data_IF_333150685312
#
_entry.id   IF_333150685312
#
_cell.length_a   1.000
_cell.length_b   1.000
_cell.length_c   1.000
_cell.angle_alpha   90.00
_cell.angle_beta   90.00
_cell.angle_gamma   90.00
#
_symmetry.space_group_name_H-M   'P 1'
#
loop_
_entity.id
_entity.type
_entity.pdbx_description
1 polymer ?
#
# COMPACT_ATOMS: atom_id res chain seq x y z
N UNK A 1 -23.24 19.75 12.88
CA UNK A 1 -23.97 20.10 11.61
C UNK A 1 -24.32 18.69 11.01
N UNK A 2 -24.89 17.95 11.14
CA UNK A 2 -25.27 16.54 10.83
C UNK A 2 -26.58 16.78 10.83
N UNK A 3 -27.51 17.02 11.09
CA UNK A 3 -29.06 17.17 11.54
C UNK A 3 -30.05 16.67 10.06
N UNK A 4 -29.37 17.19 9.17
CA UNK A 4 -30.23 17.15 7.52
C UNK A 4 -29.72 15.73 6.61
N UNK A 5 -29.10 15.34 6.70
CA UNK A 5 -28.06 14.34 5.72
C UNK A 5 -28.77 13.12 6.42
N UNK A 6 -29.20 12.40 7.49
CA UNK A 6 -29.54 11.44 7.75
C UNK A 6 -30.85 10.66 7.37
N UNK A 7 -31.74 11.46 6.90
CA UNK A 7 -33.14 11.65 6.31
C UNK A 7 -33.15 11.38 4.57
N UNK A 8 -31.93 12.37 4.13
CA UNK A 8 -31.77 12.32 2.74
C UNK A 8 -31.33 10.84 2.53
N UNK A 9 -30.44 10.20 2.87
CA UNK A 9 -29.71 8.78 3.14
C UNK A 9 -30.78 7.80 2.64
N UNK A 10 -31.90 7.17 2.52
CA UNK A 10 -32.65 6.74 2.12
C UNK A 10 -33.30 6.25 1.11
N UNK A 11 -33.73 7.66 0.91
CA UNK A 11 -34.05 8.77 -0.45
C UNK A 11 -33.52 8.79 -1.56
N UNK A 12 -32.19 9.19 -1.46
CA UNK A 12 -30.96 10.07 -2.42
C UNK A 12 -30.22 8.86 -2.69
N UNK A 13 -29.65 7.83 -1.96
CA UNK A 13 -28.39 6.93 -2.05
C UNK A 13 -28.78 6.15 -3.14
N UNK A 14 -30.19 5.15 -3.01
CA UNK A 14 -30.22 4.55 -3.96
C UNK A 14 -31.20 4.55 -5.30
N UNK A 15 -31.60 6.06 -5.39
CA UNK A 15 -31.40 6.84 -6.92
C UNK A 15 -30.17 7.28 -7.28
N UNK A 16 -28.74 7.77 -6.77
CA UNK A 16 -28.04 8.05 -7.04
C UNK A 16 -27.07 7.11 -7.64
N UNK A 17 -27.45 6.14 -6.63
CA UNK A 17 -26.54 4.94 -7.67
C UNK A 17 -26.72 4.38 -8.21
N UNK A 18 -28.28 4.06 -8.86
CA UNK A 18 -29.03 3.58 -10.39
C UNK A 18 -28.28 4.90 -11.15
N UNK A 19 -28.78 5.79 -10.86
CA UNK A 19 -27.93 6.98 -12.11
C UNK A 19 -26.95 6.86 -12.60
N UNK A 20 -25.73 6.72 -11.53
CA UNK A 20 -24.68 6.59 -11.42
C UNK A 20 -23.66 5.19 -12.42
N UNK A 21 -24.53 4.35 -12.66
CA UNK A 21 -24.70 3.27 -13.40
C UNK A 21 -24.76 3.08 -14.58
N UNK A 22 -25.86 4.34 -14.63
CA UNK A 22 -26.51 4.20 -16.13
C UNK A 22 -25.66 5.87 -16.91
N UNK A 23 -25.26 6.52 -15.90
CA UNK A 23 -24.67 7.94 -16.64
C UNK A 23 -23.81 8.27 -17.55
N UNK A 24 -23.87 8.68 -18.72
CA UNK A 24 -22.89 8.49 -19.84
C UNK A 24 -22.21 9.58 -19.37
N UNK A 25 -22.53 11.20 -19.30
CA UNK A 25 -21.25 12.25 -18.52
C UNK A 25 -20.20 11.92 -17.65
N UNK A 26 -19.81 12.94 -17.55
CA UNK A 26 -18.91 12.97 -16.49
C UNK A 26 -19.49 13.19 -15.19
N UNK A 27 -19.48 12.36 -14.21
CA UNK A 27 -20.28 11.88 -12.78
C UNK A 27 -19.91 12.81 -11.33
N UNK A 28 -19.19 13.67 -12.06
CA UNK A 28 -18.36 14.52 -10.75
C UNK A 28 -19.32 15.01 -9.83
N UNK A 29 -20.07 15.54 -10.11
CA UNK A 29 -21.13 16.74 -9.38
C UNK A 29 -21.92 15.25 -8.27
N UNK A 30 -22.42 14.36 -9.38
CA UNK A 30 -23.31 12.95 -8.59
C UNK A 30 -22.41 12.20 -7.33
N UNK A 31 -20.85 12.20 -7.70
CA UNK A 31 -20.00 11.11 -6.87
C UNK A 31 -19.58 12.22 -5.82
N UNK A 32 -19.56 13.69 -6.18
CA UNK A 32 -19.04 14.81 -4.99
C UNK A 32 -20.10 14.29 -3.96
N UNK A 33 -21.77 14.24 -4.21
CA UNK A 33 -22.80 14.08 -3.69
C UNK A 33 -22.82 12.63 -2.67
N UNK A 34 -22.75 12.06 -3.59
CA UNK A 34 -22.81 10.33 -2.94
C UNK A 34 -21.39 10.14 -1.84
N UNK A 35 -20.55 11.01 -2.41
CA UNK A 35 -19.41 10.83 -1.38
C UNK A 35 -19.97 11.50 0.34
N UNK A 36 -20.82 12.43 0.03
CA UNK A 36 -21.01 13.11 1.18
C UNK A 36 -21.80 12.79 1.80
N UNK A 37 -22.76 11.87 1.11
CA UNK A 37 -24.06 11.45 2.16
C UNK A 37 -23.99 10.02 2.47
N UNK A 38 -22.76 9.20 1.90
CA UNK A 38 -22.01 8.07 2.18
C UNK A 38 -21.60 8.18 3.53
N UNK A 39 -20.89 9.37 4.19
CA UNK A 39 -20.38 9.56 5.38
C UNK A 39 -20.98 8.70 6.09
N UNK A 40 -21.64 8.91 6.95
CA UNK A 40 -22.45 7.92 8.35
C UNK A 40 -22.83 6.43 7.66
N UNK A 41 -22.55 6.30 6.93
CA UNK A 41 -23.13 4.79 6.02
C UNK A 41 -22.31 3.72 6.39
N UNK A 42 -22.30 2.44 7.13
CA UNK A 42 -21.04 1.57 7.03
C UNK A 42 -20.84 1.11 5.88
N UNK A 43 -19.88 -0.20 5.77
CA UNK A 43 -19.69 -0.54 4.19
C UNK A 43 -20.69 -1.93 3.45
N UNK A 44 -20.89 -2.33 5.25
CA UNK A 44 -21.86 -3.42 4.87
C UNK A 44 -23.27 -2.96 4.41
N UNK A 45 -23.53 -1.85 4.95
CA UNK A 45 -24.89 -0.95 4.49
C UNK A 45 -24.96 -0.91 3.02
N UNK A 46 -24.02 -0.20 2.91
CA UNK A 46 -23.81 0.31 1.14
C UNK A 46 -23.65 -1.11 0.51
N UNK A 47 -22.88 -2.30 0.36
CA UNK A 47 -23.33 -3.18 -0.45
C UNK A 47 -24.98 -3.95 -0.91
N UNK A 48 -25.59 -3.33 -0.13
CA UNK A 48 -26.92 -4.06 0.22
C UNK A 48 -27.70 -2.68 -1.15
N UNK A 49 -26.70 -2.08 -1.63
CA UNK A 49 -27.25 -0.62 -2.19
C UNK A 49 -26.33 -1.10 -3.73
N UNK A 50 -25.35 -1.32 -3.14
CA UNK A 50 -24.04 -1.29 -4.64
C UNK A 50 -23.73 -2.40 -4.33
N UNK A 51 -23.64 -3.29 -6.00
CA UNK A 51 -23.07 -4.57 -5.93
C UNK A 51 -21.60 -4.53 -6.01
N UNK A 52 -20.76 -5.74 -5.99
CA UNK A 52 -19.45 -5.80 -6.31
C UNK A 52 -18.64 -5.50 -7.66
N UNK A 53 -19.66 -5.67 -8.44
CA UNK A 53 -19.72 -5.23 -10.25
C UNK A 53 -20.03 -4.27 -10.26
N UNK A 54 -20.97 -3.68 -9.31
CA UNK A 54 -20.98 -1.78 -9.16
C UNK A 54 -19.61 -1.11 -9.08
N UNK A 55 -19.25 -2.01 -8.02
CA UNK A 55 -18.07 -1.25 -7.07
C UNK A 55 -16.44 -1.51 -8.37
N UNK A 56 -16.26 -2.59 -8.99
CA UNK A 56 -15.55 -3.07 -10.32
C UNK A 56 -15.84 -2.36 -11.44
N UNK A 57 -17.07 -2.13 -11.81
CA UNK A 57 -17.03 -0.67 -12.80
C UNK A 57 -16.77 0.69 -12.67
N UNK A 58 -16.82 0.76 -11.23
CA UNK A 58 -16.84 2.56 -11.00
C UNK A 58 -15.38 2.12 -10.61
N UNK A 59 -14.21 1.00 -10.30
CA UNK A 59 -13.03 1.13 -10.39
C UNK A 59 -12.70 1.40 -11.85
N UNK A 60 -13.02 0.69 -12.56
CA UNK A 60 -12.56 1.11 -14.00
C UNK A 60 -13.14 1.88 -15.42
N UNK A 61 -13.99 2.68 -14.50
CA UNK A 61 -14.48 3.70 -14.73
C UNK A 61 -13.20 4.76 -15.30
N UNK A 62 -13.11 5.18 -16.75
CA UNK A 62 -12.11 6.43 -17.56
C UNK A 62 -12.75 7.63 -16.02
N UNK A 63 -13.75 7.81 -15.55
CA UNK A 63 -14.13 8.91 -14.54
C UNK A 63 -13.29 9.49 -13.38
N UNK A 64 -12.64 10.16 -13.24
CA UNK A 64 -11.60 9.81 -11.63
C UNK A 64 -12.58 10.33 -10.52
N UNK A 65 -14.00 10.89 -10.46
CA UNK A 65 -14.80 10.74 -10.06
C UNK A 65 -15.64 9.06 -9.26
N UNK A 66 -15.93 8.97 -10.43
CA UNK A 66 -16.65 7.39 -10.38
C UNK A 66 -14.95 6.14 -9.85
N UNK A 67 -13.61 6.80 -9.99
CA UNK A 67 -12.99 5.86 -9.12
C UNK A 67 -12.73 6.18 -8.01
N UNK A 68 -12.80 7.37 -7.57
CA UNK A 68 -12.32 8.07 -6.18
C UNK A 68 -13.91 7.86 -5.35
N UNK A 69 -14.83 7.75 -6.03
CA UNK A 69 -16.34 7.45 -4.70
C UNK A 69 -15.79 5.77 -4.50
N UNK A 70 -15.85 5.48 -5.58
CA UNK A 70 -15.08 3.59 -5.22
C UNK A 70 -14.32 3.35 -4.19
N UNK A 71 -13.11 4.01 -4.20
CA UNK A 71 -12.11 3.86 -3.33
C UNK A 71 -13.05 4.17 -2.05
N UNK A 72 -13.55 5.22 -2.08
CA UNK A 72 -13.97 5.96 -1.14
C UNK A 72 -14.86 5.23 -0.20
N UNK A 73 -15.74 4.34 -1.28
CA UNK A 73 -16.43 2.85 -0.56
C UNK A 73 -15.76 2.15 0.08
N UNK A 74 -14.71 1.47 -0.56
CA UNK A 74 -13.49 0.45 -0.30
C UNK A 74 -13.26 0.78 1.22
N UNK A 75 -12.75 2.43 1.44
CA UNK A 75 -11.97 2.60 2.51
C UNK A 75 -13.30 2.62 3.59
N UNK A 76 -14.18 2.59 3.71
CA UNK A 76 -15.05 2.92 4.58
C UNK A 76 -15.08 1.05 5.35
N UNK A 77 -14.17 -0.09 4.33
CA UNK A 77 -14.17 -1.05 5.71
C UNK A 77 -13.12 -1.04 6.29
N UNK A 78 -12.01 -0.08 6.53
CA UNK A 78 -11.39 0.22 7.42
C UNK A 78 -12.05 0.61 8.92
N UNK A 79 -13.12 0.80 8.35
CA UNK A 79 -13.77 1.31 10.17
C UNK A 79 -13.87 0.08 11.34
N UNK A 80 -13.79 -0.42 10.75
CA UNK A 80 -13.79 -2.42 11.58
C UNK A 80 -13.04 -3.56 10.73
N UNK A 81 -12.09 -4.34 11.89
CA UNK A 81 -11.44 -5.55 11.21
C UNK A 81 -12.37 -6.52 10.86
N UNK A 82 -13.99 -6.25 11.15
CA UNK A 82 -14.73 -7.29 10.51
C UNK A 82 -15.35 -6.82 9.05
N UNK A 83 -15.71 -4.95 8.78
CA UNK A 83 -15.64 -5.28 7.61
C UNK A 83 -14.78 -5.26 6.86
N UNK A 84 -13.47 -5.23 6.99
CA UNK A 84 -12.05 -5.20 5.87
C UNK A 84 -11.87 -6.81 5.80
N UNK A 85 -12.38 -7.80 6.93
CA UNK A 85 -12.46 -9.16 6.78
C UNK A 85 -13.56 -9.34 5.60
N UNK A 86 -14.79 -8.24 5.39
CA UNK A 86 -16.02 -8.74 4.60
C UNK A 86 -15.13 -8.37 2.90
N UNK A 87 -14.88 -7.18 2.87
CA UNK A 87 -13.66 -6.93 1.67
C UNK A 87 -12.99 -8.03 1.18
N UNK A 88 -11.95 -8.86 2.06
CA UNK A 88 -11.15 -9.27 1.90
C UNK A 88 -11.50 -10.90 0.98
N UNK A 89 -12.94 -11.54 1.13
CA UNK A 89 -13.37 -12.20 0.30
C UNK A 89 -13.68 -11.76 -1.14
N UNK A 90 -14.11 -10.89 -1.49
CA UNK A 90 -14.47 -9.62 -2.56
C UNK A 90 -12.76 -9.83 -3.66
N UNK A 91 -12.71 -10.92 -4.37
CA UNK A 91 -11.56 -11.29 -4.44
C UNK A 91 -11.45 -9.96 -5.97
N UNK A 92 -12.49 -10.34 -6.82
CA UNK A 92 -12.47 -8.94 -8.11
C UNK A 92 -12.18 -7.76 -7.53
N UNK A 93 -13.23 -6.93 -6.03
CA UNK A 93 -12.83 -5.56 -5.80
C UNK A 93 -11.48 -5.46 -5.83
N UNK A 94 -10.85 -6.35 -4.82
CA UNK A 94 -9.24 -6.19 -4.22
C UNK A 94 -8.26 -6.00 -5.53
N UNK A 95 -8.49 -7.13 -6.64
CA UNK A 95 -7.77 -7.08 -7.69
C UNK A 95 -7.70 -5.55 -8.21
N UNK A 96 -9.29 -5.09 -9.02
CA UNK A 96 -9.39 -3.80 -9.18
C UNK A 96 -9.32 -2.79 -8.69
N UNK A 97 -9.34 -3.11 -7.36
CA UNK A 97 -8.45 -2.01 -6.61
C UNK A 97 -6.92 -1.58 -6.58
N UNK A 98 -6.17 -2.63 -6.87
CA UNK A 98 -5.10 -2.54 -7.00
C UNK A 98 -4.22 -2.41 -8.61
N UNK A 99 -5.10 -2.82 -9.22
CA UNK A 99 -4.87 -2.52 -10.57
C UNK A 99 -5.41 -1.29 -10.65
N UNK A 100 -6.45 0.09 -10.48
CA UNK A 100 -6.61 1.20 -10.41
C UNK A 100 -5.35 1.75 -9.54
N UNK A 101 -5.05 1.46 -8.43
CA UNK A 101 -4.32 2.01 -7.50
C UNK A 101 -2.55 2.09 -8.54
N UNK A 102 -2.56 1.11 -8.86
CA UNK A 102 -1.29 1.18 -9.64
C UNK A 102 -1.43 1.56 -10.39
N UNK A 103 -2.64 1.54 -11.87
CA UNK A 103 -2.17 2.28 -13.44
C UNK A 103 -2.98 3.13 -13.31
N UNK A 104 -3.68 3.77 -12.64
CA UNK A 104 -4.17 5.04 -12.97
C UNK A 104 -3.38 6.47 -13.35
N UNK A 105 -3.90 7.05 -14.28
CA UNK A 105 -3.08 8.19 -14.43
C UNK A 105 -3.21 9.41 -13.27
N UNK A 106 -4.38 9.55 -13.19
CA UNK A 106 -4.87 10.66 -12.27
C UNK A 106 -3.98 10.33 -10.84
N UNK A 107 -3.28 11.41 -10.32
CA UNK A 107 -2.90 11.31 -9.16
C UNK A 107 -3.98 11.79 -8.05
N UNK A 108 -4.78 11.97 -8.46
CA UNK A 108 -5.61 12.53 -6.78
C UNK A 108 -6.34 10.97 -6.68
N UNK A 109 -6.57 9.98 -7.87
CA UNK A 109 -7.16 8.54 -7.41
C UNK A 109 -5.98 8.03 -6.87
N UNK A 110 -4.89 7.91 -7.24
CA UNK A 110 -3.89 7.18 -6.94
C UNK A 110 -3.39 7.43 -5.23
N UNK A 111 -3.24 8.83 -4.80
CA UNK A 111 -2.83 9.46 -3.76
C UNK A 111 -4.49 8.69 -2.69
N UNK A 112 -5.19 8.75 -3.35
CA UNK A 112 -6.83 8.58 -2.41
C UNK A 112 -6.75 7.18 -1.93
N UNK A 113 -6.21 5.73 -3.18
CA UNK A 113 -6.26 4.68 -3.40
C UNK A 113 -4.90 4.48 -2.08
N UNK A 114 -3.58 4.56 -2.29
CA UNK A 114 -2.61 4.73 -1.12
C UNK A 114 -2.91 4.59 -0.06
N UNK A 115 -3.75 6.08 0.22
CA UNK A 115 -4.32 5.90 1.74
C UNK A 115 -5.16 4.75 2.17
N UNK A 116 -5.88 4.41 1.52
CA UNK A 116 -6.96 3.33 1.67
C UNK A 116 -6.63 2.44 1.63
N UNK A 117 -5.66 1.99 1.19
CA UNK A 117 -4.86 0.50 1.19
C UNK A 117 -3.94 0.81 2.74
N UNK A 118 -3.75 1.71 2.64
CA UNK A 118 -2.69 2.00 4.28
C UNK A 118 -3.77 1.58 5.61
N UNK A 119 -4.81 2.80 5.45
CA UNK A 119 -6.28 2.15 6.19
C UNK A 119 -6.52 1.07 6.38
N UNK A 120 -6.44 0.05 5.53
CA UNK A 120 -7.33 -1.42 5.44
C UNK A 120 -6.41 -1.78 5.63
N UNK A 121 -4.67 -2.16 5.30
CA UNK A 121 -3.97 -2.92 5.82
C UNK A 121 -3.47 -2.81 7.13
N UNK A 122 -3.21 -1.61 7.48
CA UNK A 122 -3.39 -1.60 9.49
C UNK A 122 -4.67 -1.89 10.08
N UNK A 123 -5.80 -1.60 9.44
CA UNK A 123 -6.99 -2.23 10.60
C UNK A 123 -6.77 -3.38 10.02
N UNK A 124 -6.79 -4.60 9.18
CA UNK A 124 -6.32 -6.00 9.68
C UNK A 124 -5.23 -6.31 9.79
N UNK A 125 -4.66 -5.76 10.32
CA UNK A 125 -3.04 -6.29 10.26
C UNK A 125 -3.33 -7.41 11.62
N UNK A 126 -2.68 -8.40 11.79
CA UNK A 126 -3.06 -9.09 13.29
C UNK A 126 -1.96 -9.57 14.29
N UNK A 127 -2.24 -7.94 15.11
CA UNK A 127 -1.19 -7.79 16.53
C UNK A 127 -1.05 -9.15 16.96
N UNK A 128 -2.06 -9.98 17.38
CA UNK A 128 -2.39 -10.82 18.01
C UNK A 128 -1.19 -12.48 17.33
N UNK A 129 -1.02 -12.83 16.10
CA UNK A 129 -0.52 -14.25 15.69
C UNK A 129 1.31 -13.45 15.48
N UNK A 130 1.10 -11.88 15.93
CA UNK A 130 2.42 -11.34 15.61
C UNK A 130 3.58 -10.96 16.73
N UNK A 131 2.24 -10.83 18.15
CA UNK A 131 2.84 -10.85 19.26
C UNK A 131 2.85 -12.22 19.64
N UNK A 132 2.58 -13.24 19.37
CA UNK A 132 2.12 -14.74 19.95
C UNK A 132 3.64 -15.33 19.30
N UNK A 133 4.37 -14.60 18.46
CA UNK A 133 5.99 -15.11 18.02
C UNK A 133 7.04 -14.81 18.77
N UNK A 134 6.44 -13.07 19.14
CA UNK A 134 7.34 -12.43 20.21
C UNK A 134 7.52 -12.91 21.75
N UNK A 135 5.80 -12.90 22.13
CA UNK A 135 5.98 -13.54 23.42
C UNK A 135 6.26 -14.76 24.26
N UNK A 136 6.49 -15.85 22.96
CA UNK A 136 7.49 -16.90 23.02
C UNK A 136 8.77 -16.49 23.75
N UNK A 137 9.24 -15.11 23.76
CA UNK A 137 10.66 -14.48 23.94
C UNK A 137 10.52 -13.55 25.49
N UNK A 138 10.11 -12.77 25.29
CA UNK A 138 9.94 -12.02 26.19
C UNK A 138 8.40 -11.74 26.93
N UNK A 139 8.08 -11.96 27.83
CA UNK A 139 6.35 -11.90 28.27
C UNK A 139 5.96 -10.67 29.29
N UNK A 140 5.96 -9.29 27.69
CA UNK A 140 5.11 -8.26 27.42
C UNK A 140 3.50 -8.55 27.64
N UNK A 141 2.27 -7.59 27.83
CA UNK A 141 1.39 -7.47 28.05
C UNK A 141 0.52 -6.63 26.54
N UNK A 142 0.11 -7.33 25.98
CA UNK A 142 -0.20 -6.21 24.52
C UNK A 142 -1.80 -5.36 25.20
N UNK A 143 -1.31 -3.90 24.83
CA UNK A 143 -1.93 -2.92 24.40
C UNK A 143 -3.44 -3.89 24.18
N UNK A 144 -4.39 -3.87 25.13
CA UNK A 144 -5.61 -4.53 24.54
C UNK A 144 -6.70 -4.31 24.23
N UNK A 145 -6.65 -2.70 24.18
CA UNK A 145 -7.57 -1.96 23.80
C UNK A 145 -8.46 -1.82 22.57
N UNK A 146 -7.51 -2.45 21.56
CA UNK A 146 -7.94 -2.05 19.93
C UNK A 146 -8.25 -3.57 19.67
N UNK A 147 -9.62 -3.64 18.93
CA UNK A 147 -9.53 -5.16 18.19
C UNK A 147 -9.01 -5.57 17.08
N UNK A 148 -7.79 -6.90 17.20
CA UNK A 148 -7.03 -7.27 16.31
C UNK A 148 -7.91 -7.13 15.17
N UNK A 149 -7.00 -7.23 13.93
CA UNK A 149 -6.85 -7.29 12.76
C UNK A 149 -6.88 -9.16 12.44
N UNK A 150 -7.49 -9.64 11.65
CA UNK A 150 -7.79 -10.82 11.02
C UNK A 150 -6.43 -11.13 9.85
N UNK A 151 -5.78 -10.14 10.06
CA UNK A 151 -4.86 -10.80 8.20
C UNK A 151 -5.37 -11.11 7.16
N UNK A 152 -7.13 -11.30 6.77
CA UNK A 152 -7.30 -11.57 5.71
C UNK A 152 -7.22 -11.20 4.74
N UNK A 153 -7.28 -9.86 4.55
CA UNK A 153 -6.92 -8.26 3.34
C UNK A 153 -5.04 -9.02 3.29
N UNK A 154 -4.63 -8.69 3.80
CA UNK A 154 -2.92 -9.55 4.23
C UNK A 154 -2.70 -10.74 2.97
N UNK A 155 -3.62 -11.51 3.81
CA UNK A 155 -3.51 -12.72 3.20
C UNK A 155 -3.99 -12.76 1.62
N UNK A 156 -5.24 -11.65 1.53
CA UNK A 156 -5.54 -11.83 -0.19
C UNK A 156 -4.71 -11.33 -1.20
N UNK A 157 -3.67 -9.86 -0.53
CA UNK A 157 -3.08 -9.25 -1.51
C UNK A 157 -1.53 -9.71 -1.19
N UNK A 158 -1.11 -10.11 -0.47
CA UNK A 158 0.49 -11.29 -0.43
C UNK A 158 0.26 -12.57 -0.75
N UNK A 159 -0.72 -13.10 -0.24
CA UNK A 159 -0.93 -14.47 -0.28
C UNK A 159 -1.52 -15.26 -1.49
N UNK A 160 -2.39 -14.54 -2.44
CA UNK A 160 -2.85 -14.84 -3.66
C UNK A 160 -2.01 -14.16 -4.13
N UNK A 161 -1.72 -15.63 -5.45
CA UNK A 161 -0.01 -15.49 -6.00
C UNK A 161 -1.12 -14.33 -7.52
N UNK A 162 -1.93 -14.28 -8.01
CA UNK A 162 -2.87 -13.60 -9.34
C UNK A 162 -2.68 -12.21 -8.62
N UNK A 163 -2.81 -12.12 -7.51
CA UNK A 163 -3.05 -10.13 -6.77
C UNK A 163 -1.66 -10.19 -6.41
N UNK A 164 -0.77 -11.00 -5.92
CA UNK A 164 0.74 -10.46 -6.06
C UNK A 164 1.39 -9.99 -6.78
N UNK A 165 1.08 -10.78 -7.77
CA UNK A 165 1.94 -10.73 -9.08
C UNK A 165 1.52 -9.43 -9.62
N UNK A 166 0.17 -8.76 -9.49
CA UNK A 166 0.44 -7.55 -9.74
C UNK A 166 1.30 -6.56 -8.94
N UNK A 167 1.78 -6.53 -8.41
CA UNK A 167 2.88 -6.09 -7.56
C UNK A 167 3.77 -5.65 -8.57
N UNK A 168 4.52 -6.71 -9.14
CA UNK A 168 5.53 -6.60 -9.88
C UNK A 168 4.87 -5.98 -11.24
N UNK A 169 3.65 -7.35 -12.01
CA UNK A 169 4.04 -6.35 -13.52
C UNK A 169 3.21 -5.03 -13.80
N UNK A 170 2.89 -4.38 -12.29
CA UNK A 170 2.59 -2.64 -12.74
C UNK A 170 3.43 -2.21 -12.34
N UNK A 171 4.78 -2.53 -11.66
CA UNK A 171 5.72 -1.77 -11.26
C UNK A 171 7.09 -1.97 -11.53
N UNK A 172 7.17 -3.04 -12.76
CA UNK A 172 8.70 -3.24 -13.10
C UNK A 172 8.66 -2.87 -14.52
N UNK A 173 10.16 -2.44 -14.94
CA UNK A 173 10.54 -0.86 -15.87
C UNK A 173 10.62 -1.94 -17.06
N UNK A 174 10.64 -3.51 -16.92
CA UNK A 174 10.78 -4.46 -17.80
C UNK A 174 9.59 -4.55 -18.69
N UNK A 175 8.51 -4.31 -17.99
CA UNK A 175 6.98 -4.15 -18.34
C UNK A 175 6.29 -3.35 -18.99
N UNK A 176 7.08 -2.21 -19.42
CA UNK A 176 6.79 -1.05 -20.08
C UNK A 176 6.36 -1.08 -21.76
N UNK A 177 5.03 -0.80 -21.84
CA UNK A 177 4.83 -0.90 -23.41
C UNK A 177 3.28 -0.52 -23.66
N UNK A 178 2.72 -0.65 -25.05
CA UNK A 178 1.41 -0.16 -25.62
C UNK A 178 0.07 -1.16 -25.33
N UNK A 179 1.08 -2.69 -25.00
CA UNK A 179 0.05 -4.15 -25.05
C UNK A 179 -1.18 -3.52 -23.89
N UNK A 180 -2.05 -4.58 -24.42
CA UNK A 180 -3.44 -4.52 -23.21
C UNK A 180 -2.71 -4.92 -21.90
N UNK A 181 -2.87 -4.28 -21.22
CA UNK A 181 -2.58 -4.52 -19.51
C UNK A 181 -0.90 -3.57 -19.21
N UNK A 182 -0.35 -3.29 -20.52
CA UNK A 182 1.40 -2.61 -19.85
C UNK A 182 0.77 -1.22 -19.52
N UNK A 183 1.36 -0.85 -18.85
CA UNK A 183 1.72 0.98 -18.55
C UNK A 183 2.79 1.49 -19.46
N UNK A 184 2.44 2.60 -19.80
CA UNK A 184 3.53 3.77 -19.99
C UNK A 184 4.29 4.05 -19.61
N UNK A 185 5.44 4.58 -20.10
CA UNK A 185 6.73 5.05 -18.96
C UNK A 185 6.01 5.88 -17.69
N UNK A 186 5.26 7.26 -18.42
CA UNK A 186 4.77 7.91 -16.67
C UNK A 186 4.16 7.15 -15.64
N UNK A 187 2.93 6.22 -16.25
CA UNK A 187 2.34 5.29 -15.86
C UNK A 187 3.25 4.51 -14.90
N UNK A 188 4.05 3.84 -15.45
CA UNK A 188 4.87 2.94 -14.63
C UNK A 188 5.65 3.92 -14.08
N UNK A 189 6.40 5.13 -13.44
CA UNK A 189 6.47 5.73 -12.56
C UNK A 189 6.12 6.12 -11.04
N UNK A 190 4.62 6.87 -11.90
CA UNK A 190 3.62 6.63 -10.88
C UNK A 190 3.14 5.52 -10.29
N UNK A 191 2.97 4.58 -10.51
CA UNK A 191 3.06 3.15 -9.93
C UNK A 191 4.32 2.84 -8.80
N UNK A 192 5.17 2.84 -9.33
CA UNK A 192 6.72 2.96 -8.60
C UNK A 192 6.36 3.97 -7.28
N UNK A 193 5.94 5.19 -7.56
CA UNK A 193 6.46 6.13 -6.29
C UNK A 193 5.02 5.60 -5.70
N UNK A 194 4.38 5.20 -5.77
CA UNK A 194 3.00 4.58 -4.85
C UNK A 194 3.21 3.78 -3.94
N UNK A 195 3.80 2.50 -4.85
CA UNK A 195 4.36 1.41 -4.59
C UNK A 195 5.67 1.65 -3.22
N UNK A 196 6.61 2.65 -3.14
CA UNK A 196 7.66 3.18 -2.68
C UNK A 196 6.94 4.04 -1.38
N UNK A 197 5.74 4.95 -1.72
CA UNK A 197 5.27 5.17 -0.58
C UNK A 197 4.34 4.49 0.86
N UNK A 198 3.83 3.46 0.04
CA UNK A 198 3.50 2.44 1.23
C UNK A 198 4.58 1.98 1.84
N UNK A 199 5.25 1.15 1.33
CA UNK A 199 5.68 0.20 2.13
C UNK A 199 6.63 0.88 3.27
N UNK A 200 6.94 1.66 3.68
CA UNK A 200 7.82 2.08 4.77
C UNK A 200 6.29 2.20 6.30
N UNK A 201 5.22 1.84 6.16
CA UNK A 201 4.22 1.88 6.71
C UNK A 201 4.07 0.11 6.69
N UNK A 202 3.80 -0.33 5.73
CA UNK A 202 3.24 -1.70 5.77
C UNK A 202 4.78 -2.46 6.38
N UNK A 203 5.76 -1.97 6.37
CA UNK A 203 7.36 -2.83 7.01
C UNK A 203 7.42 -2.49 8.34
N UNK A 204 6.97 -1.50 9.28
CA UNK A 204 6.49 -1.31 10.28
C UNK A 204 5.78 -2.03 10.89
N UNK A 205 4.49 -2.78 10.35
CA UNK A 205 3.27 -3.69 10.76
C UNK A 205 4.00 -4.95 10.66
N UNK A 206 4.49 -5.78 9.13
CA UNK A 206 4.63 -6.49 8.80
C UNK A 206 6.00 -7.27 8.13
N UNK A 207 7.33 -6.49 8.40
CA UNK A 207 8.28 -6.53 8.02
C UNK A 207 8.84 -8.39 7.31
N UNK A 208 7.98 -9.14 8.17
CA UNK A 208 8.85 -10.53 7.88
C UNK A 208 7.86 -11.07 6.28
N UNK A 209 7.13 -10.62 6.42
CA UNK A 209 5.59 -10.64 4.84
C UNK A 209 6.54 -9.65 3.58
N UNK A 210 7.38 -8.98 3.95
CA UNK A 210 7.56 -8.21 3.26
C UNK A 210 9.18 -8.57 2.70
N UNK A 211 9.99 -8.85 3.13
CA UNK A 211 11.40 -9.27 3.14
C UNK A 211 11.16 -11.16 2.33
N UNK A 212 10.61 -11.89 2.83
CA UNK A 212 10.77 -13.20 2.24
C UNK A 212 10.13 -13.33 0.97
N UNK A 213 10.76 -14.23 0.13
CA UNK A 213 10.13 -14.88 -1.00
C UNK A 213 8.79 -15.41 -0.80
N UNK A 214 7.92 -14.77 -1.12
CA UNK A 214 6.48 -15.69 -1.15
C UNK A 214 6.25 -16.61 -1.87
N UNK A 215 6.77 -15.99 -3.58
CA UNK A 215 6.07 -16.84 -4.70
C UNK A 215 7.32 -16.67 -5.72
N UNK A 216 8.12 -17.78 -4.97
CA UNK A 216 9.53 -17.51 -5.74
C UNK A 216 9.48 -17.62 -7.41
N UNK A 217 8.44 -18.35 -8.26
CA UNK A 217 8.28 -18.71 -9.38
C UNK A 217 7.83 -17.37 -10.39
N UNK A 218 6.99 -16.65 -9.25
CA UNK A 218 6.70 -14.94 -9.92
C UNK A 218 7.74 -14.23 -9.77
N UNK A 219 8.61 -14.05 -8.57
CA UNK A 219 9.49 -13.15 -8.25
C UNK A 219 10.89 -13.29 -9.17
N UNK A 220 11.08 -14.60 -9.45
CA UNK A 220 12.41 -15.12 -10.79
C UNK A 220 12.03 -14.21 -12.01
N UNK A 221 10.63 -13.82 -12.42
CA UNK A 221 10.16 -13.64 -13.20
C UNK A 221 11.01 -11.85 -13.84
N UNK A 222 11.15 -11.33 -12.41
CA UNK A 222 11.40 -9.62 -12.45
C UNK A 222 12.68 -9.36 -11.30
N UNK A 223 13.21 -10.24 -10.67
CA UNK A 223 14.24 -10.36 -9.90
C UNK A 223 15.35 -11.51 -10.26
N UNK A 224 16.72 -10.78 -10.25
CA UNK A 224 17.91 -11.23 -10.68
C UNK A 224 18.91 -11.46 -9.38
N UNK A 225 18.99 -13.42 -9.41
CA UNK A 225 19.63 -13.46 -7.74
C UNK A 225 18.95 -14.27 -7.02
N UNK A 226 19.72 -14.57 -5.72
CA UNK A 226 18.98 -15.48 -4.90
C UNK A 226 18.00 -14.27 -3.95
N UNK A 227 18.07 -13.63 -3.66
CA UNK A 227 17.17 -12.28 -2.86
C UNK A 227 16.14 -11.97 -3.74
N UNK A 228 15.11 -12.42 -2.82
CA UNK A 228 13.79 -12.41 -3.48
C UNK A 228 12.73 -11.86 -2.53
N UNK A 229 12.03 -10.81 -2.54
CA UNK A 229 11.07 -10.56 -1.60
C UNK A 229 10.61 -8.79 -2.23
N UNK A 230 9.62 -8.56 -2.42
CA UNK A 230 8.65 -7.51 -2.84
C UNK A 230 9.53 -6.15 -2.25
N UNK A 231 10.11 -6.53 -1.14
CA UNK A 231 10.65 -5.23 -0.39
C UNK A 231 12.60 -4.91 -1.11
N UNK A 232 13.01 -6.03 -1.59
CA UNK A 232 13.84 -6.25 -2.27
C UNK A 232 13.84 -5.86 -3.61
N UNK A 233 12.75 -6.50 -4.65
CA UNK A 233 12.34 -5.66 -5.69
C UNK A 233 12.25 -4.34 -5.37
N UNK A 234 11.38 -3.63 -5.17
CA UNK A 234 10.89 -2.04 -4.74
C UNK A 234 12.13 -1.39 -4.66
N UNK A 235 13.31 -1.60 -3.81
CA UNK A 235 15.05 -1.19 -3.60
C UNK A 235 15.94 -1.19 -4.28
N UNK A 236 16.30 -2.25 -5.21
CA UNK A 236 16.98 -2.75 -6.16
C UNK A 236 16.34 -2.65 -7.33
N UNK A 237 15.70 -3.35 -7.95
CA UNK A 237 15.35 -3.37 -9.40
C UNK A 237 14.24 -2.83 -9.77
N UNK A 238 13.08 -2.44 -9.32
CA UNK A 238 11.74 -1.60 -9.83
C UNK A 238 12.40 -0.35 -10.44
N UNK A 239 13.30 0.65 -9.55
CA UNK A 239 13.28 1.51 -10.39
C UNK A 239 14.74 2.00 -11.02
N UNK A 240 14.09 2.64 -12.22
CA UNK A 240 15.48 3.70 -13.20
C UNK A 240 15.86 4.39 -12.36
N UNK A 241 17.24 4.34 -12.08
CA UNK A 241 18.12 5.49 -11.30
C UNK A 241 18.61 6.06 -12.10
N UNK A 242 18.48 5.91 -13.52
CA UNK A 242 18.60 7.22 -14.63
C UNK A 242 17.67 8.11 -14.46
N UNK A 243 16.58 7.89 -14.59
CA UNK A 243 15.22 9.11 -13.94
C UNK A 243 15.57 9.74 -12.46
N UNK A 244 16.20 11.21 -12.72
CA UNK A 244 16.49 11.71 -11.47
C UNK A 244 15.10 12.02 -10.49
N UNK A 245 14.10 12.10 -10.94
CA UNK A 245 13.03 12.07 -10.26
C UNK A 245 12.33 11.15 -9.19
N UNK A 246 12.44 9.75 -10.27
CA UNK A 246 12.28 8.54 -9.47
C UNK A 246 13.94 7.85 -8.33
N UNK A 247 14.78 8.35 -8.90
CA UNK A 247 15.94 8.44 -7.98
C UNK A 247 15.60 9.53 -6.22
N UNK A 248 15.18 10.67 -6.81
CA UNK A 248 14.65 11.41 -5.65
C UNK A 248 13.85 10.10 -4.62
N UNK A 249 12.63 10.16 -5.57
CA UNK A 249 11.69 9.56 -4.65
C UNK A 249 12.54 8.33 -3.98
N UNK A 250 13.19 7.06 -4.26
CA UNK A 250 13.80 6.65 -3.75
C UNK A 250 14.65 7.16 -2.77
N UNK A 251 15.15 7.88 -2.59
CA UNK A 251 16.37 8.80 -1.67
C UNK A 251 15.34 8.69 -0.10
N UNK A 252 14.32 9.60 -0.89
CA UNK A 252 12.82 9.81 0.25
C UNK A 252 12.33 8.41 1.00
N UNK A 253 11.98 7.69 0.13
CA UNK A 253 11.71 6.24 0.79
C UNK A 253 12.77 5.77 1.17
N UNK A 254 13.66 5.58 1.52
CA UNK A 254 15.11 4.91 2.37
C UNK A 254 15.06 5.54 3.51
N UNK A 255 14.65 6.94 3.45
CA UNK A 255 14.88 8.07 4.88
C UNK A 255 13.38 7.83 5.68
N UNK A 256 12.35 7.51 4.99
CA UNK A 256 10.89 7.18 5.47
C UNK A 256 11.15 5.42 6.12
N UNK A 257 11.60 5.03 5.29
CA UNK A 257 12.03 3.37 5.65
C UNK A 257 12.35 2.91 6.99
N UNK A 258 13.63 3.42 6.81
CA UNK A 258 14.50 3.70 7.82
C UNK A 258 14.11 4.66 9.11
N UNK A 259 13.47 5.37 8.73
CA UNK A 259 12.51 6.23 10.12
C UNK A 259 11.54 5.35 10.50
N UNK A 260 10.36 4.54 9.84
CA UNK A 260 9.66 3.97 10.58
C UNK A 260 10.24 2.59 11.23
N UNK A 261 11.60 2.04 10.62
CA UNK A 261 12.48 0.94 11.57
C UNK A 261 13.08 1.54 12.73
N UNK A 262 13.72 2.93 12.53
CA UNK A 262 14.12 2.77 13.68
C UNK A 262 13.53 2.95 14.88
N UNK A 263 12.09 3.53 15.12
CA UNK A 263 11.16 3.28 16.30
C UNK A 263 10.53 2.02 16.47
N UNK A 264 10.83 0.97 15.63
CA UNK A 264 10.20 -0.39 15.53
C UNK A 264 11.00 -1.62 16.63
N UNK A 265 10.45 -2.44 16.82
CA UNK A 265 11.48 -3.53 17.59
C UNK A 265 12.07 -4.38 16.37
N UNK A 266 13.45 -4.45 16.14
CA UNK A 266 14.42 -4.97 15.43
C UNK A 266 15.39 -5.75 15.89
N UNK A 267 14.56 -7.14 15.50
CA UNK A 267 15.39 -8.66 16.23
C UNK A 267 17.21 -8.33 15.40
N UNK A 268 17.63 -9.47 15.52
CA UNK A 268 19.03 -9.61 15.41
C UNK A 268 18.71 -9.88 13.18
N UNK A 269 17.71 -10.38 13.25
CA UNK A 269 17.61 -11.34 11.62
C UNK A 269 16.86 -9.83 10.55
N UNK A 270 16.31 -9.05 11.67
CA UNK A 270 16.18 -7.85 10.60
C UNK A 270 16.96 -6.68 10.59
N UNK A 271 17.72 -6.30 11.60
CA UNK A 271 19.05 -5.47 11.36
C UNK A 271 20.21 -6.64 10.48
N UNK A 272 20.11 -7.58 10.58
CA UNK A 272 21.21 -8.42 9.40
C UNK A 272 20.43 -8.52 8.22
N UNK A 273 19.17 -8.25 8.03
CA UNK A 273 18.60 -8.19 6.52
C UNK A 273 19.09 -6.72 5.88
N UNK A 274 18.43 -5.57 6.82
CA UNK A 274 18.39 -4.26 6.46
C UNK A 274 19.98 -3.69 6.14
N UNK A 275 21.14 -4.44 7.27
CA UNK A 275 22.35 -4.06 7.53
C UNK A 275 23.15 -4.61 5.17
N UNK A 276 22.79 -5.66 4.86
CA UNK A 276 22.55 -6.49 3.91
C UNK A 276 21.84 -5.89 2.44
N UNK A 277 20.60 -5.44 3.23
CA UNK A 277 19.87 -4.14 2.14
C UNK A 277 20.61 -3.29 1.56
N UNK A 278 21.32 -2.45 2.49
CA UNK A 278 21.98 -1.40 2.32
C UNK A 278 23.06 -1.36 2.00
N UNK A 279 24.27 -2.37 2.12
CA UNK A 279 24.71 -2.64 1.64
C UNK A 279 24.97 -2.82 -0.06
N UNK A 280 24.06 -3.20 -0.70
CA UNK A 280 24.13 -3.97 -1.67
C UNK A 280 23.78 -2.92 -2.93
N UNK A 281 22.51 -1.84 -1.86
CA UNK A 281 22.05 -0.45 -2.32
C UNK A 281 23.27 1.01 -2.70
N UNK A 282 23.80 1.15 -1.62
CA UNK A 282 24.63 1.52 -1.46
C UNK A 282 25.91 1.49 -2.49
N UNK A 283 26.82 -0.01 -2.48
CA UNK A 283 27.72 -0.42 -3.26
C UNK A 283 27.53 0.23 -5.16
N UNK A 284 26.43 0.11 -5.44
CA UNK A 284 25.67 0.35 -6.60
C UNK A 284 25.25 2.10 -6.68
N UNK A 285 25.50 2.66 -5.95
CA UNK A 285 24.61 3.77 -5.95
C UNK A 285 25.65 4.90 -4.78
N UNK A 286 25.97 5.62 -5.14
CA UNK A 286 27.26 6.70 -4.15
C UNK A 286 26.41 7.75 -3.83
N UNK A 287 25.52 8.04 -4.51
CA UNK A 287 24.85 9.50 -4.30
C UNK A 287 23.70 9.19 -3.08
N UNK A 288 22.65 7.68 -3.06
CA UNK A 288 22.17 7.39 -1.92
C UNK A 288 23.25 7.30 -0.94
N UNK A 289 24.29 6.62 -0.77
CA UNK A 289 25.47 6.31 0.48
C UNK A 289 25.48 7.93 0.94
N UNK A 290 26.17 8.71 -0.05
CA UNK A 290 26.27 10.31 0.52
C UNK A 290 25.21 11.11 1.17
N UNK A 291 23.91 10.71 0.74
CA UNK A 291 22.68 10.96 0.98
C UNK A 291 22.44 10.60 2.46
N UNK A 292 22.58 9.17 3.24
CA UNK A 292 22.04 8.56 4.14
C UNK A 292 23.76 8.73 4.84
N UNK A 293 24.77 9.42 4.56
CA UNK A 293 25.20 9.97 5.29
C UNK A 293 25.28 11.23 6.08
N UNK A 294 25.06 11.91 5.01
CA UNK A 294 24.48 13.24 5.39
C UNK A 294 23.60 13.51 6.84
N UNK A 295 22.45 12.46 6.68
CA UNK A 295 21.18 12.41 7.04
C UNK A 295 22.02 11.82 8.67
N UNK A 296 22.88 11.25 8.81
CA UNK A 296 23.45 10.64 10.31
C UNK A 296 24.16 11.79 10.73
N UNK A 297 24.58 13.25 10.04
CA UNK A 297 25.11 14.09 10.55
C UNK A 297 24.21 14.95 11.33
N UNK A 298 23.12 15.18 10.11
CA UNK A 298 21.95 16.09 10.72
C UNK A 298 21.59 16.54 11.66
N UNK A 299 21.72 17.81 12.29
CA UNK A 299 20.47 17.70 13.56
C UNK A 299 19.22 17.61 13.56
N UNK A 300 19.08 17.77 12.23
CA UNK A 300 17.47 17.88 12.25
C UNK A 300 16.71 16.40 11.78
N UNK A 301 17.61 15.41 11.96
CA UNK A 301 17.37 14.12 11.70
C UNK A 301 16.76 13.51 13.16
N UNK A 302 16.04 13.11 13.49
CA UNK A 302 15.45 12.31 14.25
C UNK A 302 16.51 11.28 15.64
N UNK A 303 16.76 11.34 16.41
CA UNK A 303 17.86 10.38 17.09
C UNK A 303 17.84 9.07 17.06
N UNK A 304 16.95 8.35 16.41
CA UNK A 304 16.31 7.37 17.04
C UNK A 304 17.04 6.83 15.42
N UNK A 305 17.11 7.17 14.16
CA UNK A 305 17.37 7.30 13.14
C UNK A 305 18.70 6.79 12.85
N UNK A 306 19.33 8.57 13.44
CA UNK A 306 20.71 8.53 13.54
C UNK A 306 21.80 6.90 14.18
N UNK A 307 20.74 6.90 15.40
CA UNK A 307 21.42 5.85 16.09
C UNK A 307 21.51 4.26 15.36
N UNK A 308 20.20 3.64 14.61
CA UNK A 308 20.09 2.91 13.89
C UNK A 308 20.98 3.02 12.38
N UNK A 309 21.06 4.55 12.01
CA UNK A 309 22.43 4.39 10.64
C UNK A 309 23.76 3.96 11.57
N UNK A 310 24.04 4.38 12.32
CA UNK A 310 25.27 4.46 12.88
C UNK A 310 25.28 2.43 13.30
N UNK A 311 24.58 1.85 13.89
CA UNK A 311 24.55 0.76 14.08
C UNK A 311 24.80 -0.03 12.61
N UNK A 312 23.69 0.48 11.91
CA UNK A 312 23.90 -0.65 10.56
C UNK A 312 25.32 -0.50 9.60
N UNK A 313 26.07 0.78 9.97
CA UNK A 313 27.14 1.15 9.00
C UNK A 313 28.32 0.22 10.14
N UNK A 314 28.73 0.02 11.47
CA UNK A 314 28.92 -1.04 12.00
C UNK A 314 28.74 -2.23 12.27
N UNK A 315 27.95 -2.58 11.24
CA UNK A 315 27.10 -4.24 11.09
C UNK A 315 28.17 -4.49 9.88
N UNK A 316 28.61 -3.76 8.76
CA UNK A 316 29.03 -3.78 7.22
C UNK A 316 30.50 -3.82 7.74
N UNK A 317 30.94 -3.66 8.90
CA UNK A 317 32.76 -3.28 8.88
C UNK A 317 33.31 -4.75 9.72
#
# INVERSE_FOLDING_TARGET
>A
MYANISPLIPRLLPRLTQILTTYERDPTILASLAIKLLRPVPFTQILTLASEESLINALQSPAPSANVLAITVIQKASRSPGETAILSVMKGVVENFLRTWLSTPHVEVGEKATLALGDLLEVDFDRRSAATLSTQMNGMEIDSNKPSGQGLLWRRIFRDKEIYELLFSLCSSETTGNDPGQLDERQKSLAQARLLRILPKLAALDFDLLTHSLFPDVEEQYLEGQERSLLYFATTEMIDKEDLLMHVTLFDFFAEFLGAMSVSDLTQSKMDYLAALLQKVTMSDTALYNYLEALAIDSETPPELVDLLVRLNQHQG
#
